data_IF_575836099030
#
_entry.id   IF_575836099030
#
_cell.length_a   1.000
_cell.length_b   1.000
_cell.length_c   1.000
_cell.angle_alpha   90.00
_cell.angle_beta   90.00
_cell.angle_gamma   90.00
#
_symmetry.space_group_name_H-M   'P 1'
#
loop_
_entity.id
_entity.type
_entity.pdbx_description
1 polymer ?
#
# COMPACT_ATOMS: atom_id res chain seq x y z
N UNK A 1 -15.80 9.83 -24.05
CA UNK A 1 -15.75 10.81 -22.39
C UNK A 1 -17.24 10.53 -21.90
N UNK A 2 -17.46 10.23 -20.71
CA UNK A 2 -18.68 9.98 -20.29
C UNK A 2 -19.54 11.36 -20.06
N UNK A 3 -20.42 11.94 -20.55
CA UNK A 3 -20.90 13.74 -19.78
C UNK A 3 -21.13 13.34 -18.39
N UNK A 4 -21.00 12.27 -17.87
CA UNK A 4 -21.37 12.90 -16.38
C UNK A 4 -19.34 12.92 -15.38
N UNK A 5 -18.87 12.95 -16.33
CA UNK A 5 -17.27 12.97 -16.29
C UNK A 5 -17.26 14.32 -15.97
N UNK A 6 -17.61 14.87 -16.86
CA UNK A 6 -17.32 16.83 -17.00
C UNK A 6 -18.38 16.84 -16.73
N UNK A 7 -19.59 17.07 -16.30
CA UNK A 7 -20.60 17.54 -15.31
C UNK A 7 -20.13 17.54 -13.86
N UNK A 8 -19.23 16.53 -13.55
CA UNK A 8 -19.30 16.22 -12.45
C UNK A 8 -17.77 17.33 -11.92
N UNK A 9 -16.79 17.57 -12.89
CA UNK A 9 -15.79 17.69 -13.18
C UNK A 9 -16.36 19.83 -13.21
N UNK A 10 -17.35 19.82 -13.68
CA UNK A 10 -17.79 21.53 -13.58
C UNK A 10 -18.36 21.83 -12.40
N UNK A 11 -19.03 20.57 -11.65
CA UNK A 11 -19.67 20.98 -10.31
C UNK A 11 -18.93 21.34 -9.43
N UNK A 12 -17.73 20.77 -9.57
CA UNK A 12 -16.43 20.49 -8.43
C UNK A 12 -15.49 21.67 -8.74
N UNK A 13 -15.81 22.43 -10.10
CA UNK A 13 -15.25 24.06 -10.09
C UNK A 13 -15.35 24.93 -9.29
N UNK A 14 -17.03 24.72 -9.01
CA UNK A 14 -17.64 26.07 -8.22
C UNK A 14 -17.61 25.74 -7.02
N UNK A 15 -16.79 25.22 -6.45
CA UNK A 15 -16.29 24.97 -4.73
C UNK A 15 -14.61 25.28 -4.69
N UNK A 16 -13.81 25.60 -6.17
CA UNK A 16 -12.36 26.21 -5.97
C UNK A 16 -12.34 27.08 -4.79
N UNK A 17 -11.47 27.07 -4.09
CA UNK A 17 -11.34 28.26 -2.84
C UNK A 17 -9.19 27.77 -2.40
N UNK A 18 -8.75 28.76 -2.49
CA UNK A 18 -7.27 28.42 -2.00
C UNK A 18 -7.00 27.38 -0.45
N UNK A 19 -7.78 27.86 0.64
CA UNK A 19 -8.34 26.51 1.92
C UNK A 19 -8.07 25.00 1.17
N UNK A 20 -9.55 25.07 0.71
CA UNK A 20 -9.76 24.00 0.28
C UNK A 20 -9.20 23.06 -0.52
N UNK A 21 -8.55 23.92 -1.20
CA UNK A 21 -7.08 23.23 -2.33
C UNK A 21 -6.28 22.98 -1.44
N UNK A 22 -6.00 23.73 -0.36
CA UNK A 22 -4.43 23.14 0.20
C UNK A 22 -4.56 22.20 1.10
N UNK A 23 -5.88 22.19 1.13
CA UNK A 23 -6.51 20.46 2.42
C UNK A 23 -6.30 19.46 1.02
N UNK A 24 -7.36 19.68 0.25
CA UNK A 24 -7.22 18.61 -0.68
C UNK A 24 -5.68 18.03 -1.08
N UNK A 25 -4.95 19.20 -1.03
CA UNK A 25 -3.26 18.76 -1.84
C UNK A 25 -2.65 17.81 -0.42
N UNK A 26 -3.04 18.01 0.53
CA UNK A 26 -2.66 17.46 2.01
C UNK A 26 -3.09 15.79 2.17
N UNK A 27 -4.36 15.74 2.16
CA UNK A 27 -5.34 14.72 1.62
C UNK A 27 -4.66 13.60 0.47
N UNK A 28 -4.51 14.25 -0.12
CA UNK A 28 -4.16 13.29 -1.36
C UNK A 28 -2.17 13.37 -1.07
N UNK A 29 -1.85 13.82 -0.50
CA UNK A 29 -0.21 13.50 -0.30
C UNK A 29 -0.61 12.69 0.89
N UNK A 30 -1.41 12.73 1.56
CA UNK A 30 -1.28 11.44 2.94
C UNK A 30 -1.54 10.14 2.05
N UNK A 31 -2.37 9.86 1.09
CA UNK A 31 -2.71 8.42 0.38
C UNK A 31 -1.54 8.17 -0.53
N UNK A 32 -0.35 7.80 0.32
CA UNK A 32 0.96 7.24 -0.73
C UNK A 32 1.43 5.83 -0.28
N UNK A 33 1.92 5.12 -1.04
CA UNK A 33 2.41 4.03 -0.75
C UNK A 33 3.71 3.91 0.56
N UNK A 34 4.11 5.00 0.80
CA UNK A 34 5.07 4.82 2.06
C UNK A 34 4.46 5.18 3.22
N UNK A 35 3.25 5.80 3.85
CA UNK A 35 2.47 5.72 4.35
C UNK A 35 2.00 4.13 4.99
N UNK A 36 1.32 3.84 3.90
CA UNK A 36 0.49 2.13 3.92
C UNK A 36 1.52 1.31 4.56
N UNK A 37 3.03 1.42 3.84
CA UNK A 37 4.15 0.36 4.39
C UNK A 37 4.42 0.61 5.70
N UNK A 38 4.45 2.16 6.43
CA UNK A 38 4.92 2.33 7.50
C UNK A 38 3.67 1.81 8.23
N UNK A 39 2.81 2.09 8.14
CA UNK A 39 1.33 1.12 9.32
C UNK A 39 1.61 0.11 8.90
N UNK A 40 1.60 -1.29 7.85
CA UNK A 40 1.91 -2.29 7.66
C UNK A 40 3.28 -2.64 8.57
N UNK A 41 4.29 -2.09 8.55
CA UNK A 41 5.48 -2.57 8.97
C UNK A 41 5.25 -2.28 10.80
N UNK A 42 4.52 -0.76 11.35
CA UNK A 42 3.55 -1.20 12.49
C UNK A 42 2.90 -2.36 13.02
N UNK A 43 1.72 -2.82 12.13
CA UNK A 43 1.19 -3.96 12.21
C UNK A 43 1.93 -5.30 12.38
N UNK A 44 3.01 -5.48 11.63
CA UNK A 44 3.63 -6.56 11.26
C UNK A 44 4.62 -7.00 12.66
N UNK A 45 4.66 -5.81 13.12
CA UNK A 45 5.88 -5.33 14.97
C UNK A 45 4.86 -6.23 15.99
N UNK A 46 3.75 -5.13 15.60
CA UNK A 46 3.50 -5.00 17.12
C UNK A 46 2.01 -5.41 17.29
N UNK A 47 1.01 -6.18 16.21
CA UNK A 47 -0.25 -6.13 16.22
C UNK A 47 -0.53 -8.23 15.57
N UNK A 48 -0.06 -8.44 14.43
CA UNK A 48 -0.38 -9.28 13.79
C UNK A 48 0.35 -9.67 12.34
N UNK A 49 1.97 -10.46 12.38
CA UNK A 49 2.35 -10.94 11.34
C UNK A 49 1.34 -11.12 10.34
N UNK A 50 0.73 -12.20 10.31
CA UNK A 50 -0.41 -12.71 9.37
C UNK A 50 -1.57 -11.95 8.52
N UNK A 51 -2.08 -10.74 9.86
CA UNK A 51 -2.93 -9.58 8.69
C UNK A 51 -1.68 -8.77 7.93
N UNK A 52 -0.72 -8.44 8.28
CA UNK A 52 -0.18 -7.67 7.75
C UNK A 52 0.34 -8.33 6.52
N UNK A 53 1.02 -9.46 6.54
CA UNK A 53 1.67 -9.88 5.48
C UNK A 53 0.03 -9.94 4.39
N UNK A 54 -1.22 -10.89 4.89
CA UNK A 54 -2.36 -10.35 3.99
C UNK A 54 -2.70 -9.51 3.20
N UNK A 55 -2.39 -8.16 4.04
CA UNK A 55 -2.75 -6.44 3.73
C UNK A 55 -0.99 -6.28 2.61
N UNK A 56 0.07 -6.68 2.65
CA UNK A 56 0.73 -6.37 1.57
C UNK A 56 1.14 -7.36 0.73
N UNK A 57 0.09 -8.32 0.45
CA UNK A 57 -0.23 -9.18 -1.02
C UNK A 57 -1.20 -8.58 -1.44
N UNK A 58 -2.39 -8.17 -0.59
CA UNK A 58 -3.62 -7.65 -1.23
C UNK A 58 -3.24 -6.00 -2.11
N UNK A 59 -2.25 -5.49 -1.28
CA UNK A 59 -1.63 -3.80 -1.53
C UNK A 59 -1.21 -4.36 -3.21
N UNK A 60 -0.08 -5.23 -2.62
CA UNK A 60 1.22 -5.27 -3.95
C UNK A 60 -0.02 -5.60 -5.45
N UNK A 61 -1.15 -7.06 -5.11
CA UNK A 61 -1.68 -7.19 -6.20
C UNK A 61 -2.52 -6.48 -6.90
N UNK A 62 -3.04 -6.04 -5.67
CA UNK A 62 -4.17 -4.98 -6.35
C UNK A 62 -3.29 -3.91 -7.24
N UNK A 63 -2.27 -3.37 -6.83
CA UNK A 63 -1.36 -2.31 -7.85
C UNK A 63 -1.03 -2.63 -8.49
N UNK A 64 -0.36 -4.04 -8.77
CA UNK A 64 -0.33 -4.63 -9.92
C UNK A 64 -1.05 -4.82 -10.73
N UNK A 65 -2.38 -5.57 -10.68
CA UNK A 65 -3.54 -5.17 -11.33
C UNK A 65 -3.78 -4.07 -12.01
N UNK A 66 -4.12 -2.83 -11.06
CA UNK A 66 -4.09 -1.74 -11.63
C UNK A 66 -2.78 -0.78 -12.58
N UNK A 67 -2.00 -0.88 -12.47
CA UNK A 67 -0.75 -0.84 -13.54
C UNK A 67 -0.93 -1.29 -14.92
N UNK A 68 -1.39 -2.63 -15.03
CA UNK A 68 -1.58 -3.88 -15.95
C UNK A 68 -2.55 -2.60 -17.06
N UNK A 69 -4.00 -2.29 -15.88
CA UNK A 69 -5.54 -1.80 -16.41
C UNK A 69 -4.65 -0.42 -17.18
N UNK A 70 -3.82 0.11 -16.24
CA UNK A 70 -3.74 1.40 -16.77
C UNK A 70 -2.54 1.38 -18.22
N UNK A 71 -1.93 0.61 -18.57
CA UNK A 71 -1.22 0.71 -19.86
C UNK A 71 -2.03 0.05 -20.29
N UNK A 72 -3.08 -0.76 -20.52
CA UNK A 72 -4.19 -1.52 -21.28
C UNK A 72 -5.04 -0.24 -21.51
N UNK A 73 -5.18 0.17 -21.03
CA UNK A 73 -6.66 1.42 -21.05
C UNK A 73 -6.39 2.58 -21.98
N UNK A 74 -4.99 2.86 -21.01
CA UNK A 74 -4.26 4.51 -21.78
C UNK A 74 -4.97 5.93 -21.72
N UNK A 75 -6.17 6.02 -21.15
CA UNK A 75 -7.17 7.03 -20.59
C UNK A 75 -6.35 8.23 -20.22
N UNK A 76 -6.56 9.34 -21.08
CA UNK A 76 -5.59 10.42 -20.70
C UNK A 76 -6.54 11.27 -19.68
N UNK A 77 -5.78 12.29 -18.96
CA UNK A 77 -6.24 12.74 -17.48
C UNK A 77 -7.20 14.19 -18.13
N UNK A 78 -7.98 14.82 -17.04
CA UNK A 78 -9.07 15.69 -17.19
C UNK A 78 -7.84 16.74 -18.22
N UNK A 79 -6.85 17.35 -16.88
CA UNK A 79 -5.78 18.38 -17.52
C UNK A 79 -5.29 18.17 -19.01
N UNK A 80 -5.33 17.23 -19.52
CA UNK A 80 -4.69 16.88 -20.93
C UNK A 80 -5.94 17.73 -22.24
N UNK A 81 -7.03 17.97 -21.73
CA UNK A 81 -7.81 18.49 -22.61
C UNK A 81 -8.02 19.99 -22.22
N UNK A 82 -8.22 20.90 -23.31
CA UNK A 82 -7.80 22.02 -23.38
C UNK A 82 -9.12 23.00 -22.70
N UNK A 83 -9.05 24.01 -22.00
CA UNK A 83 -9.86 24.55 -21.26
C UNK A 83 -10.20 23.94 -19.65
N UNK A 84 -9.56 22.73 -18.91
CA UNK A 84 -9.03 22.09 -17.87
C UNK A 84 -7.64 22.85 -17.25
N UNK A 85 -7.16 22.83 -16.35
CA UNK A 85 -6.34 23.57 -15.08
C UNK A 85 -6.37 22.89 -14.48
N UNK A 86 -5.29 21.87 -14.14
CA UNK A 86 -5.20 20.71 -12.81
C UNK A 86 -4.60 21.72 -11.59
N UNK A 87 -4.92 21.12 -10.43
CA UNK A 87 -4.51 22.14 -9.41
C UNK A 87 -3.43 21.75 -8.76
N UNK A 88 -2.80 20.36 -9.09
CA UNK A 88 -1.84 19.51 -8.54
C UNK A 88 -1.22 18.47 -9.16
N UNK A 89 -1.09 19.24 -10.70
CA UNK A 89 -0.19 17.78 -11.66
C UNK A 89 0.92 16.98 -11.10
N UNK A 90 1.80 17.66 -11.06
CA UNK A 90 2.80 16.94 -9.73
C UNK A 90 2.71 15.68 -8.81
N UNK A 91 1.56 15.68 -8.44
CA UNK A 91 0.97 14.11 -8.06
C UNK A 91 0.28 13.29 -9.26
N UNK A 92 0.21 13.17 -10.14
CA UNK A 92 -0.20 12.33 -10.90
C UNK A 92 0.34 12.72 -12.40
N UNK A 93 1.09 11.51 -12.55
CA UNK A 93 1.81 10.87 -13.77
C UNK A 93 1.08 10.19 -14.57
N UNK A 94 1.32 9.69 -16.02
CA UNK A 94 0.97 8.55 -16.61
C UNK A 94 -0.71 8.84 -16.85
N UNK A 95 -1.40 8.12 -17.24
CA UNK A 95 -2.51 7.73 -17.33
C UNK A 95 -4.14 7.60 -16.11
N UNK A 96 -4.44 8.22 -16.96
CA UNK A 96 -6.07 8.49 -15.50
C UNK A 96 -6.32 7.25 -14.88
N UNK A 97 -6.95 6.35 -15.29
CA UNK A 97 -7.63 5.00 -15.35
C UNK A 97 -6.18 3.83 -14.79
N UNK A 98 -6.95 3.38 -14.14
CA UNK A 98 -7.92 3.80 -12.56
C UNK A 98 -6.87 4.22 -11.66
N UNK A 99 -7.48 5.37 -11.02
CA UNK A 99 -7.05 6.35 -9.67
C UNK A 99 -5.93 5.13 -8.93
N UNK A 100 -4.89 5.55 -8.97
CA UNK A 100 -3.76 4.70 -8.41
C UNK A 100 -3.62 5.28 -6.35
N UNK A 101 -4.16 6.67 -6.36
CA UNK A 101 -4.58 6.71 -4.82
C UNK A 101 -5.65 5.99 -4.15
N UNK A 102 -6.80 6.12 -4.97
CA UNK A 102 -8.29 5.58 -4.57
C UNK A 102 -7.88 3.74 -4.31
N UNK A 103 -7.11 3.33 -5.56
CA UNK A 103 -7.07 2.39 -5.23
C UNK A 103 -5.85 1.94 -4.09
N UNK A 104 -5.10 2.39 -3.96
CA UNK A 104 -3.99 2.26 -2.60
C UNK A 104 -4.81 2.29 -1.45
N UNK A 105 -5.67 3.63 -1.32
CA UNK A 105 -6.43 3.75 -0.18
C UNK A 105 -7.59 2.83 0.22
N UNK A 106 -8.18 2.24 -0.63
CA UNK A 106 -9.61 1.67 -0.96
C UNK A 106 -9.02 0.00 -0.50
N UNK A 107 -7.89 -0.41 -1.54
CA UNK A 107 -6.96 -1.77 -0.95
C UNK A 107 -6.47 -2.17 0.85
N UNK A 108 -6.10 -0.89 0.84
CA UNK A 108 -5.51 -0.95 2.55
C UNK A 108 -6.73 -0.79 3.32
N UNK A 109 -7.52 -0.32 3.04
CA UNK A 109 -8.17 0.29 4.37
C UNK A 109 -9.37 -0.77 4.24
N UNK A 110 -9.83 -1.59 3.14
CA UNK A 110 -10.58 -2.41 2.96
C UNK A 110 -9.91 -3.36 3.55
N UNK A 111 -9.09 -3.75 3.01
CA UNK A 111 -8.36 -4.88 3.85
C UNK A 111 -7.90 -5.05 5.43
N UNK A 112 -7.93 -3.39 5.84
CA UNK A 112 -7.58 -3.49 7.56
C UNK A 112 -8.93 -4.00 8.12
N UNK A 113 -10.23 -3.12 7.41
CA UNK A 113 -12.21 -3.43 7.69
C UNK A 113 -12.06 -4.94 7.86
N UNK A 114 -12.01 -5.81 7.10
CA UNK A 114 -12.18 -7.17 6.97
C UNK A 114 -11.32 -7.84 7.73
N UNK A 115 -10.18 -7.62 7.99
CA UNK A 115 -8.68 -8.42 8.85
C UNK A 115 -9.54 -8.28 10.44
N UNK A 116 -9.51 -7.20 10.56
CA UNK A 116 -10.00 -6.62 11.99
C UNK A 116 -11.11 -6.55 12.66
N UNK A 117 -12.09 -6.37 11.70
CA UNK A 117 -13.50 -6.08 12.09
C UNK A 117 -14.12 -5.25 13.16
N UNK A 118 -13.35 -4.35 13.37
CA UNK A 118 -13.37 -3.15 14.38
C UNK A 118 -14.46 -2.09 14.17
N UNK A 119 -15.58 -1.84 14.50
CA UNK A 119 -16.27 -0.74 13.76
C UNK A 119 -15.64 0.51 13.55
N UNK A 120 -14.59 1.05 14.87
CA UNK A 120 -14.00 2.70 14.90
C UNK A 120 -12.96 2.61 13.15
N UNK A 121 -12.54 1.14 13.05
CA UNK A 121 -11.29 0.86 11.84
C UNK A 121 -12.47 1.35 10.71
N UNK A 122 -13.92 0.54 10.28
CA UNK A 122 -14.39 0.96 9.19
C UNK A 122 -15.09 2.43 9.00
N UNK A 123 -15.51 3.15 10.18
CA UNK A 123 -15.68 4.55 10.18
C UNK A 123 -14.93 5.61 8.97
N UNK A 124 -13.30 5.23 10.21
CA UNK A 124 -12.24 5.77 9.90
C UNK A 124 -11.70 5.60 7.89
N UNK A 125 -11.74 3.87 7.83
CA UNK A 125 -11.52 3.76 6.42
C UNK A 125 -12.15 4.15 5.08
N UNK A 126 -13.70 4.38 5.64
CA UNK A 126 -14.34 4.83 4.67
C UNK A 126 -14.28 5.86 4.41
N UNK A 127 -14.01 7.17 5.92
CA UNK A 127 -14.09 8.78 5.28
C UNK A 127 -12.87 8.75 4.92
N UNK A 128 -11.84 8.21 5.08
CA UNK A 128 -10.46 8.40 4.04
C UNK A 128 -10.25 7.75 2.78
N UNK A 129 -11.23 7.13 2.20
CA UNK A 129 -11.47 6.86 1.04
C UNK A 129 -12.43 7.49 0.07
N UNK A 130 -13.33 8.49 0.87
CA UNK A 130 -13.85 9.11 0.40
C UNK A 130 -13.05 10.61 0.49
N UNK A 131 -12.62 11.34 1.72
CA UNK A 131 -11.65 12.15 1.30
C UNK A 131 -11.07 12.12 0.31
N UNK A 132 -9.73 10.84 0.10
CA UNK A 132 -9.12 10.74 -1.38
C UNK A 132 -9.64 10.92 -2.52
N UNK A 133 -10.98 9.81 -2.90
CA UNK A 133 -11.73 10.43 -4.20
C UNK A 133 -12.09 11.21 -4.51
N UNK A 134 -12.73 12.32 -3.24
CA UNK A 134 -12.88 13.51 -3.45
C UNK A 134 -11.49 14.41 -3.74
N UNK A 135 -10.65 14.35 -2.78
CA UNK A 135 -9.04 15.36 -3.45
C UNK A 135 -8.98 14.82 -4.52
N UNK A 136 -8.99 13.55 -5.78
CA UNK A 136 -8.83 13.17 -6.84
C UNK A 136 -9.26 14.32 -7.63
N UNK A 137 -10.88 14.08 -7.81
CA UNK A 137 -11.72 14.95 -8.29
C UNK A 137 -11.44 16.24 -8.27
N UNK A 138 -11.57 16.67 -7.36
CA UNK A 138 -11.08 18.60 -7.12
C UNK A 138 -10.03 18.93 -7.64
N UNK A 139 -8.89 18.31 -6.91
CA UNK A 139 -7.76 18.73 -7.74
C UNK A 139 -7.82 18.09 -9.56
N UNK A 140 -8.81 17.86 -10.05
CA UNK A 140 -8.86 17.66 -11.77
C UNK A 140 -7.63 16.67 -12.02
N UNK A 141 -7.92 15.96 -11.44
CA UNK A 141 -6.09 14.76 -11.89
C UNK A 141 -6.70 13.52 -12.25
N UNK A 142 -8.11 13.36 -11.98
CA UNK A 142 -9.21 12.10 -12.26
C UNK A 142 -10.62 12.32 -12.68
N UNK A 143 -11.02 11.81 -13.81
CA UNK A 143 -12.21 11.65 -13.83
C UNK A 143 -13.13 10.70 -12.76
N UNK A 144 -14.80 11.06 -12.46
CA UNK A 144 -15.23 10.26 -11.78
C UNK A 144 -14.72 8.85 -12.33
N UNK A 145 -15.40 8.37 -13.66
CA UNK A 145 -15.22 6.95 -13.61
C UNK A 145 -13.77 6.15 -13.17
N UNK A 146 -12.68 7.00 -13.04
CA UNK A 146 -11.54 6.23 -12.70
C UNK A 146 -11.56 5.92 -10.79
N UNK A 147 -11.93 6.77 -10.56
CA UNK A 147 -12.43 6.85 -9.06
C UNK A 147 -13.23 5.32 -8.94
N UNK A 148 -14.28 5.28 -9.46
CA UNK A 148 -15.54 4.37 -9.48
C UNK A 148 -14.70 2.85 -10.23
N UNK A 149 -13.96 2.79 -11.24
CA UNK A 149 -13.10 1.96 -11.51
C UNK A 149 -11.63 1.44 -10.40
N UNK A 150 -11.30 2.76 -9.85
CA UNK A 150 -10.44 2.04 -8.50
C UNK A 150 -11.28 1.16 -7.03
N UNK A 151 -11.82 1.87 -7.25
CA UNK A 151 -12.92 1.33 -5.93
C UNK A 151 -13.39 -0.13 -6.18
N UNK A 152 -14.24 -0.47 -7.37
CA UNK A 152 -14.44 -1.48 -7.82
C UNK A 152 -13.44 -2.86 -8.84
N UNK A 153 -12.10 -2.48 -8.35
CA UNK A 153 -10.78 -3.15 -9.19
C UNK A 153 -10.55 -3.94 -7.41
N UNK A 154 -10.55 -2.56 -6.70
CA UNK A 154 -9.99 -3.05 -5.06
C UNK A 154 -11.19 -3.45 -4.19
N UNK A 155 -12.20 -3.82 -4.26
CA UNK A 155 -13.34 -4.59 -3.30
C UNK A 155 -13.27 -6.07 -4.19
N UNK A 156 -13.24 -5.94 -5.25
CA UNK A 156 -13.46 -7.42 -6.25
C UNK A 156 -11.55 -8.03 -5.59
N UNK A 157 -10.62 -7.09 -5.73
CA UNK A 157 -9.66 -8.29 -5.22
C UNK A 157 -9.52 -8.32 -3.64
N UNK A 158 -9.77 -7.42 -2.99
CA UNK A 158 -10.11 -7.77 -1.59
C UNK A 158 -10.50 -9.04 -0.77
N UNK A 159 -12.68 -8.86 -1.90
CA UNK A 159 -13.24 -9.97 -1.49
C UNK A 159 -12.69 -11.09 -1.60
N UNK A 160 -12.55 -11.56 -2.52
CA UNK A 160 -11.85 -12.67 -3.26
C UNK A 160 -10.76 -13.10 -2.78
N UNK A 161 -9.59 -12.05 -2.47
CA UNK A 161 -8.12 -12.97 -1.77
C UNK A 161 -8.76 -13.63 -0.43
N UNK A 162 -9.90 -12.41 0.20
CA UNK A 162 -9.85 -12.57 1.77
C UNK A 162 -10.54 -13.53 1.81
N UNK A 163 -12.01 -14.28 0.88
CA UNK A 163 -12.39 -15.71 0.73
C UNK A 163 -12.08 -16.71 1.08
N UNK A 164 -10.89 -16.51 0.21
CA UNK A 164 -9.93 -17.84 0.17
C UNK A 164 -8.99 -18.10 1.17
N UNK A 165 -8.56 -16.81 1.40
CA UNK A 165 -7.02 -16.81 1.72
C UNK A 165 -6.83 -16.85 3.42
N UNK A 166 -7.89 -15.77 4.38
CA UNK A 166 -8.23 -15.26 5.85
C UNK A 166 -8.41 -16.50 6.49
N UNK A 167 -9.17 -17.63 6.25
CA UNK A 167 -9.45 -18.84 7.04
C UNK A 167 -8.72 -19.70 7.10
N UNK A 168 -7.39 -20.03 6.28
CA UNK A 168 -6.58 -20.99 5.98
C UNK A 168 -5.81 -21.12 7.43
N UNK A 169 -5.83 -22.82 7.45
CA UNK A 169 -4.98 -23.22 8.22
C UNK A 169 -3.67 -22.76 8.50
N UNK A 170 -2.35 -23.10 9.24
CA UNK A 170 -1.22 -22.69 9.70
C UNK A 170 -0.21 -23.31 8.37
N UNK A 171 -0.31 -24.65 8.09
CA UNK A 171 0.20 -25.39 6.97
C UNK A 171 -0.21 -24.79 5.45
N UNK A 172 -1.54 -24.26 5.28
CA UNK A 172 -1.67 -24.08 3.90
C UNK A 172 -1.47 -22.32 3.95
N UNK A 173 -1.21 -21.75 5.14
CA UNK A 173 -0.84 -20.14 5.12
C UNK A 173 0.83 -20.13 4.61
N UNK A 174 1.91 -21.31 5.22
CA UNK A 174 2.99 -21.12 4.34
C UNK A 174 3.01 -21.89 3.19
N UNK A 175 2.37 -22.62 2.87
CA UNK A 175 2.01 -22.84 1.38
C UNK A 175 1.60 -21.71 0.38
N UNK A 176 0.46 -20.87 1.29
CA UNK A 176 0.26 -19.59 0.66
C UNK A 176 1.43 -18.75 0.35
N UNK A 177 2.83 -18.11 1.17
CA UNK A 177 3.94 -18.16 1.25
C UNK A 177 4.46 -18.17 -0.19
N UNK A 178 4.64 -19.27 -0.51
CA UNK A 178 5.17 -20.31 -1.46
C UNK A 178 4.57 -19.98 -2.78
N UNK A 179 3.39 -19.81 -2.81
CA UNK A 179 2.31 -19.74 -3.98
C UNK A 179 2.85 -18.11 -4.55
N UNK A 180 2.55 -16.61 -3.08
CA UNK A 180 2.64 -15.47 -3.82
C UNK A 180 4.47 -15.27 -3.83
N UNK A 181 5.12 -16.27 -3.71
CA UNK A 181 6.91 -15.90 -3.96
C UNK A 181 6.67 -16.18 -5.22
N UNK A 182 6.59 -17.63 -5.92
CA UNK A 182 6.70 -17.71 -7.12
C UNK A 182 5.91 -17.24 -7.99
N UNK A 183 4.22 -16.83 -7.84
CA UNK A 183 3.43 -15.91 -8.81
C UNK A 183 4.41 -14.48 -8.44
N UNK A 184 5.21 -13.76 -7.49
CA UNK A 184 5.87 -12.74 -7.74
C UNK A 184 7.06 -12.78 -8.56
N UNK A 185 7.67 -13.61 -8.61
CA UNK A 185 8.96 -13.71 -9.85
C UNK A 185 8.32 -14.06 -11.30
N UNK A 186 7.44 -14.79 -11.13
CA UNK A 186 7.03 -14.67 -12.57
C UNK A 186 6.17 -13.82 -13.15
N UNK A 187 5.51 -13.29 -12.73
CA UNK A 187 5.03 -11.63 -12.68
C UNK A 187 6.11 -10.60 -12.97
N UNK A 188 7.37 -10.45 -12.41
CA UNK A 188 8.62 -9.89 -12.33
C UNK A 188 8.81 -10.19 -14.31
N UNK A 189 8.70 -11.25 -14.58
CA UNK A 189 8.96 -11.25 -16.07
C UNK A 189 7.99 -10.49 -17.15
N UNK A 190 6.70 -10.27 -16.36
CA UNK A 190 5.62 -10.20 -16.97
C UNK A 190 5.49 -8.47 -17.50
N UNK A 191 6.35 -8.11 -16.68
CA UNK A 191 6.28 -6.21 -16.47
C UNK A 191 7.53 -5.76 -17.23
N UNK A 192 7.32 -4.47 -17.54
CA UNK A 192 7.96 -3.58 -18.10
C UNK A 192 8.15 -2.18 -17.18
N UNK A 193 7.05 -2.33 -16.74
CA UNK A 193 6.13 -1.13 -15.32
C UNK A 193 7.47 -0.43 -14.34
N UNK A 194 8.49 0.68 -14.22
CA UNK A 194 9.09 0.84 -12.91
C UNK A 194 8.45 0.59 -11.64
N UNK A 195 7.06 1.08 -11.51
CA UNK A 195 6.22 0.74 -10.38
C UNK A 195 5.52 -0.86 -9.97
N UNK A 196 5.76 -1.82 -11.20
CA UNK A 196 5.31 -3.05 -11.43
C UNK A 196 6.64 -3.13 -10.28
N UNK A 197 7.75 -3.49 -10.48
CA UNK A 197 9.21 -3.65 -10.44
C UNK A 197 9.19 -3.29 -8.95
N UNK A 198 8.52 -2.33 -8.23
CA UNK A 198 8.62 -2.24 -6.63
C UNK A 198 7.67 -2.64 -6.25
N UNK A 199 6.73 -2.68 -6.38
CA UNK A 199 5.52 -3.71 -5.86
C UNK A 199 5.86 -4.71 -5.78
N UNK A 200 6.34 -5.56 -6.80
CA UNK A 200 6.71 -7.08 -7.26
C UNK A 200 8.06 -7.16 -5.88
N UNK A 201 9.05 -5.96 -6.36
CA UNK A 201 10.07 -6.11 -4.82
C UNK A 201 9.66 -6.22 -3.09
N UNK A 202 8.71 -5.24 -3.24
CA UNK A 202 8.10 -5.69 -1.93
C UNK A 202 7.88 -7.02 -1.57
N UNK A 203 6.86 -7.35 -2.25
CA UNK A 203 5.73 -8.82 -1.90
C UNK A 203 6.93 -9.76 -1.82
N UNK A 204 8.01 -9.99 -2.87
CA UNK A 204 9.07 -11.41 -2.85
C UNK A 204 9.80 -10.90 -1.60
N UNK A 205 10.53 -9.72 -1.04
CA UNK A 205 11.51 -8.96 -0.12
C UNK A 205 10.19 -10.03 1.37
N UNK A 206 9.25 -9.26 1.94
CA UNK A 206 8.85 -9.58 2.42
C UNK A 206 8.04 -10.98 2.85
N UNK A 207 7.81 -11.97 1.76
CA UNK A 207 7.65 -13.65 1.80
C UNK A 207 8.88 -13.60 1.59
N UNK A 208 10.08 -13.78 1.34
CA UNK A 208 11.13 -14.47 1.86
C UNK A 208 11.55 -13.98 3.28
N UNK A 209 11.16 -12.86 3.50
CA UNK A 209 11.62 -12.43 5.03
C UNK A 209 10.71 -12.89 6.02
N UNK A 210 9.76 -12.73 5.84
CA UNK A 210 8.65 -13.58 6.65
C UNK A 210 8.69 -15.17 6.85
N UNK A 211 9.25 -16.10 5.86
CA UNK A 211 9.70 -17.61 5.78
C UNK A 211 10.85 -17.31 6.57
N UNK A 212 11.88 -16.91 6.77
CA UNK A 212 13.08 -16.70 7.74
C UNK A 212 12.45 -16.18 9.16
N UNK A 213 11.54 -15.12 9.24
CA UNK A 213 11.29 -15.15 10.61
C UNK A 213 10.76 -16.22 11.09
N UNK A 214 9.72 -16.91 10.52
CA UNK A 214 9.02 -17.56 11.19
C UNK A 214 10.23 -19.25 11.56
N UNK A 215 10.69 -18.96 11.14
CA UNK A 215 11.95 -20.73 10.64
C UNK A 215 12.57 -19.80 12.09
N UNK A 216 13.77 -19.39 11.91
CA UNK A 216 14.70 -18.14 12.73
C UNK A 216 14.47 -17.73 13.72
N UNK A 217 13.62 -16.40 13.88
CA UNK A 217 13.45 -15.53 14.90
C UNK A 217 12.03 -15.80 15.77
N UNK A 218 10.69 -16.09 15.56
CA UNK A 218 9.59 -16.52 16.60
C UNK A 218 9.55 -15.45 16.98
N UNK A 219 9.38 -13.85 16.37
CA UNK A 219 9.50 -12.78 17.13
C UNK A 219 7.86 -12.79 17.58
N UNK A 220 7.66 -12.43 18.94
CA UNK A 220 6.44 -12.30 19.37
C UNK A 220 6.09 -10.77 19.03
N UNK A 221 4.67 -10.72 18.62
CA UNK A 221 3.98 -9.56 18.07
C UNK A 221 3.63 -8.65 19.44
N UNK A 222 2.93 -9.16 20.37
CA UNK A 222 2.27 -8.45 21.85
C UNK A 222 3.14 -8.29 23.00
N UNK A 223 3.24 -6.69 23.04
CA UNK A 223 4.50 -6.89 24.37
C UNK A 223 3.91 -5.39 24.97
N UNK A 224 4.51 -5.28 26.07
CA UNK A 224 4.23 -3.82 26.75
C UNK A 224 4.51 -2.75 25.71
N UNK A 225 3.76 -1.90 26.28
CA UNK A 225 3.71 -0.05 25.42
C UNK A 225 5.21 -0.19 25.67
N UNK A 226 6.25 0.06 25.89
CA UNK A 226 7.60 0.63 25.97
C UNK A 226 8.14 -0.35 24.61
N UNK A 227 7.78 -1.44 24.97
CA UNK A 227 8.41 -2.41 23.93
C UNK A 227 7.68 -2.40 22.52
N UNK A 228 6.66 -2.16 22.26
CA UNK A 228 6.06 -1.89 21.03
C UNK A 228 6.40 -0.18 20.45
N UNK A 229 6.71 0.50 21.59
CA UNK A 229 6.94 2.11 21.01
C UNK A 229 8.95 1.95 20.43
N UNK A 230 9.36 0.83 21.10
CA UNK A 230 10.89 0.57 21.11
C UNK A 230 11.09 -0.18 19.68
N UNK A 231 10.38 -1.14 19.66
CA UNK A 231 10.43 -2.01 17.75
C UNK A 231 9.82 -0.94 17.28
N UNK A 232 8.77 0.13 17.41
CA UNK A 232 8.77 1.17 16.44
C UNK A 232 9.69 1.56 15.85
N UNK A 233 9.69 2.59 16.52
CA UNK A 233 11.09 3.48 16.67
C UNK A 233 12.74 2.93 15.67
N UNK A 234 13.26 2.07 16.75
CA UNK A 234 13.89 1.28 16.21
C UNK A 234 13.53 0.72 14.35
N UNK A 235 12.58 0.23 14.19
CA UNK A 235 12.39 -0.33 13.14
C UNK A 235 12.39 0.48 12.04
N UNK A 236 11.77 1.66 12.06
CA UNK A 236 11.65 2.36 10.89
C UNK A 236 12.77 3.12 10.62
N UNK A 237 13.66 3.38 12.10
CA UNK A 237 14.99 4.08 12.02
C UNK A 237 15.74 2.90 10.95
N UNK A 238 15.81 1.96 11.20
CA UNK A 238 16.37 1.18 10.18
C UNK A 238 15.89 1.25 8.78
N UNK A 239 14.95 0.98 8.81
CA UNK A 239 14.20 0.90 7.28
C UNK A 239 14.42 1.87 6.77
N UNK A 240 14.35 3.36 7.56
CA UNK A 240 15.19 4.36 6.61
C UNK A 240 16.59 4.73 6.25
N UNK A 241 17.42 4.20 7.41
CA UNK A 241 18.95 3.92 7.22
C UNK A 241 19.33 3.29 5.94
N UNK A 242 18.55 2.32 5.36
CA UNK A 242 18.31 1.15 4.63
C UNK A 242 17.56 1.71 3.50
N UNK A 243 16.77 2.71 3.39
CA UNK A 243 16.22 2.97 2.43
C UNK A 243 17.09 3.89 1.81
N UNK A 244 17.84 4.79 2.60
CA UNK A 244 18.69 5.47 2.20
C UNK A 244 20.38 4.92 1.56
N UNK A 245 20.65 4.13 2.40
CA UNK A 245 21.74 3.61 1.64
C UNK A 245 21.50 3.12 0.45
N UNK A 246 20.35 1.80 0.15
CA UNK A 246 19.70 1.42 -1.38
C UNK A 246 19.66 2.57 -2.21
N UNK A 247 19.31 3.53 -1.89
CA UNK A 247 19.06 4.54 -2.92
C UNK A 247 20.38 5.44 -3.34
N UNK A 248 21.56 5.58 -2.58
CA UNK A 248 22.59 5.67 -2.55
C UNK A 248 23.53 4.74 -3.23
N UNK A 249 23.30 3.23 -3.01
CA UNK A 249 24.35 2.22 -3.62
C UNK A 249 23.96 1.64 -5.33
N UNK A 250 22.67 1.49 -5.00
CA UNK A 250 21.75 0.57 -6.54
C UNK A 250 20.99 1.41 -6.99
N UNK A 251 20.82 2.87 -7.18
CA UNK A 251 19.66 3.57 -7.28
C UNK A 251 18.45 3.15 -8.29
N UNK A 252 19.31 2.45 -9.57
CA UNK A 252 18.57 2.42 -10.65
C UNK A 252 18.04 0.84 -10.46
N UNK A 253 18.70 0.08 -9.73
CA UNK A 253 18.01 -1.44 -9.12
C UNK A 253 16.37 -1.44 -8.61
N UNK A 254 15.48 -0.52 -9.28
CA UNK A 254 14.27 -0.63 -8.33
C UNK A 254 13.90 -2.25 -7.72
N UNK A 255 13.88 -3.31 -8.46
CA UNK A 255 13.17 -4.35 -7.75
C UNK A 255 13.87 -4.70 -6.96
N UNK A 256 15.67 -5.29 -6.68
CA UNK A 256 15.92 -5.53 -5.51
C UNK A 256 16.09 -4.58 -4.59
N UNK A 257 16.00 -3.13 -4.59
CA UNK A 257 15.63 -1.83 -3.29
C UNK A 257 14.38 -2.19 -2.63
N UNK A 258 13.22 -2.57 -3.32
CA UNK A 258 12.40 -3.19 -2.92
C UNK A 258 12.31 -4.38 -2.67
N UNK A 259 13.04 -5.07 -2.68
CA UNK A 259 13.24 -6.49 -2.25
C UNK A 259 13.34 -6.61 -0.97
N UNK A 260 14.54 -5.59 -1.01
CA UNK A 260 15.73 -5.32 0.34
C UNK A 260 14.83 -4.28 0.96
N UNK A 261 13.71 -3.69 0.96
CA UNK A 261 12.97 -3.23 1.91
C UNK A 261 11.89 -3.86 2.00
N UNK A 262 11.34 -4.85 1.32
CA UNK A 262 10.31 -6.11 2.08
C UNK A 262 10.91 -7.06 3.01
N UNK A 263 12.43 -7.24 2.57
CA UNK A 263 13.10 -8.01 3.63
C UNK A 263 12.92 -7.26 5.11
N UNK A 264 13.78 -6.29 4.81
CA UNK A 264 13.87 -5.75 6.21
C UNK A 264 12.66 -5.18 6.76
N UNK A 265 11.87 -5.15 6.31
CA UNK A 265 10.77 -4.99 7.78
C UNK A 265 10.19 -6.32 7.83
N UNK A 266 10.14 -7.19 7.54
CA UNK A 266 10.00 -8.69 8.16
C UNK A 266 10.76 -9.88 8.63
N UNK A 267 12.16 -9.56 8.47
CA UNK A 267 13.06 -10.33 8.73
C UNK A 267 13.95 -9.35 9.76
N UNK A 268 14.89 -8.22 8.89
CA UNK A 268 16.10 -7.72 9.43
C UNK A 268 15.75 -6.54 10.65
N UNK A 269 14.69 -6.48 10.15
CA UNK A 269 14.15 -5.52 11.55
C UNK A 269 13.62 -6.75 12.82
N UNK A 270 13.11 -7.33 12.80
CA UNK A 270 12.33 -8.55 13.70
C UNK A 270 14.20 -9.59 14.05
N UNK A 271 15.08 -9.23 13.53
CA UNK A 271 16.28 -9.78 13.34
C UNK A 271 16.67 -8.91 14.85
N UNK A 272 17.27 -7.29 14.79
CA UNK A 272 17.81 -6.86 15.20
C UNK A 272 17.00 -6.34 16.60
N UNK A 273 15.16 -6.55 16.56
CA UNK A 273 14.86 -6.78 18.26
C UNK A 273 15.40 -7.92 18.67
N UNK A 274 15.59 -9.03 18.44
CA UNK A 274 16.21 -10.08 18.76
C UNK A 274 17.60 -10.33 19.40
N UNK A 275 18.18 -9.51 18.54
CA UNK A 275 19.68 -9.61 18.96
C UNK A 275 20.14 -8.84 20.39
N UNK A 276 18.89 -7.19 20.23
CA UNK A 276 19.16 -6.55 21.25
C UNK A 276 17.83 -7.09 22.62
N UNK A 277 17.61 -8.16 22.79
CA UNK A 277 16.63 -8.66 23.64
C UNK A 277 15.75 -7.82 23.77
N UNK A 278 15.14 -7.41 22.52
CA UNK A 278 13.64 -6.51 22.99
C UNK A 278 12.49 -7.37 23.37
N UNK A 279 12.72 -8.05 23.98
CA UNK A 279 11.69 -8.68 24.96
C UNK A 279 11.03 -8.35 26.31
N UNK A 280 9.53 -8.80 26.65
CA UNK A 280 9.76 -8.62 27.98
C UNK A 280 10.51 -9.42 29.07
N UNK A 281 11.45 -8.43 29.83
CA UNK A 281 11.92 -8.82 30.92
C UNK A 281 10.98 -9.29 31.77
N UNK A 282 10.89 -10.99 31.89
CA UNK A 282 9.91 -11.70 33.17
C UNK A 282 10.46 -10.65 34.24
N UNK A 283 9.44 -10.03 35.11
CA UNK A 283 10.06 -10.03 36.15
C UNK A 283 9.90 -11.19 36.93
N UNK A 284 10.79 -11.74 37.25
CA UNK A 284 11.05 -13.00 38.32
C UNK A 284 10.23 -12.83 39.83
#
# INVERSE_FOLDING_TARGET
MFNIDMLFLEWMTSFEGSVLTTFFKLVSSLANETLYLVIISFLYWCVSKRKAFHMIVMLCFSGYIGIVIKEFMKIPRPYTYDGIQSLYEKSAAGYSFPSTHVQLATTFWGSFMILCKKRIIWIIGIVFIILVATSRLYLRVHWLSDIIGAVLISVIVVYLYTKVTVELSDKKFIMLQRIVLVVSLILYFMTDQIDNFKLLGVLTGSTIGIMLENHFIKMNETNNLKIQVSKTVLGLSILLVVQLLLKKVIPDMYYLRYVLTGFTITFLCPFMFHMLRIKNVSSK
#
